data_IF_251758062691
#
_entry.id   IF_251758062691
#
_cell.length_a   1.000
_cell.length_b   1.000
_cell.length_c   1.000
_cell.angle_alpha   90.00
_cell.angle_beta   90.00
_cell.angle_gamma   90.00
#
_symmetry.space_group_name_H-M   'P 1'
#
loop_
_entity.id
_entity.type
_entity.pdbx_description
1 polymer ?
#
# COMPACT_ATOMS: atom_id res chain seq x y z
N UNK A 1 -50.18 -20.36 7.44
CA UNK A 1 -48.49 -20.12 7.36
C UNK A 1 -47.53 -19.61 6.67
N UNK A 2 -47.36 -18.37 6.36
CA UNK A 2 -46.41 -17.61 5.45
C UNK A 2 -45.42 -17.92 6.02
N UNK A 3 -44.06 -18.52 5.20
CA UNK A 3 -42.61 -18.38 5.23
C UNK A 3 -41.92 -17.22 5.03
N UNK A 4 -41.96 -15.71 5.16
CA UNK A 4 -41.32 -15.32 4.06
C UNK A 4 -39.51 -15.18 4.58
N UNK A 5 -38.71 -15.67 3.33
CA UNK A 5 -37.53 -16.00 3.33
C UNK A 5 -37.34 -14.89 3.06
N UNK A 6 -36.19 -14.62 4.01
CA UNK A 6 -35.18 -12.89 3.77
C UNK A 6 -34.32 -13.37 2.87
N UNK A 7 -34.32 -12.46 1.84
CA UNK A 7 -33.46 -12.30 0.91
C UNK A 7 -32.02 -12.01 1.31
N UNK A 8 -31.16 -12.75 1.80
CA UNK A 8 -29.88 -12.63 1.80
C UNK A 8 -28.92 -11.87 1.05
N UNK A 9 -28.88 -10.36 0.48
CA UNK A 9 -28.11 -10.11 -0.40
C UNK A 9 -26.61 -10.38 -0.64
N UNK A 10 -26.51 -11.27 -1.42
CA UNK A 10 -25.19 -12.22 -1.66
C UNK A 10 -24.79 -10.96 -2.43
N UNK A 11 -23.48 -10.65 -2.28
CA UNK A 11 -23.03 -9.57 -2.72
C UNK A 11 -22.08 -10.30 -3.92
N UNK A 12 -22.33 -9.70 -5.27
CA UNK A 12 -21.81 -10.33 -6.51
C UNK A 12 -20.48 -10.88 -6.17
N UNK A 13 -20.20 -12.10 -6.53
CA UNK A 13 -18.62 -12.56 -6.50
C UNK A 13 -17.67 -11.66 -7.98
N UNK A 14 -16.80 -11.12 -7.40
CA UNK A 14 -15.40 -10.68 -8.13
C UNK A 14 -16.28 -12.11 -9.55
N UNK A 15 -16.00 -11.28 -10.54
CA UNK A 15 -15.94 -11.68 -11.99
C UNK A 15 -15.07 -12.58 -11.74
N UNK A 16 -14.83 -14.10 -12.42
CA UNK A 16 -13.41 -15.03 -12.38
C UNK A 16 -13.51 -14.45 -13.89
N UNK A 17 -12.07 -14.38 -14.33
CA UNK A 17 -11.30 -14.89 -15.43
C UNK A 17 -11.19 -13.54 -16.33
N UNK A 18 -12.05 -11.98 -15.79
CA UNK A 18 -12.07 -11.13 -16.74
C UNK A 18 -10.82 -10.06 -16.55
N UNK A 19 -9.55 -9.73 -17.65
CA UNK A 19 -9.35 -8.81 -16.87
C UNK A 19 -9.76 -7.14 -16.64
N UNK A 20 -9.14 -6.61 -15.78
CA UNK A 20 -9.47 -5.53 -14.89
C UNK A 20 -9.46 -4.31 -16.35
N UNK A 21 -10.66 -3.89 -16.69
CA UNK A 21 -10.48 -2.24 -17.05
C UNK A 21 -10.32 -1.47 -16.63
N UNK A 22 -9.47 -0.59 -17.10
CA UNK A 22 -9.05 0.85 -16.17
C UNK A 22 -10.08 1.78 -15.15
N UNK A 23 -11.42 1.65 -15.84
CA UNK A 23 -12.75 1.88 -14.67
C UNK A 23 -13.03 1.12 -13.78
N UNK A 24 -12.44 0.04 -13.60
CA UNK A 24 -12.27 -1.10 -12.65
C UNK A 24 -11.43 -1.30 -11.34
N UNK A 25 -10.74 -0.02 -11.82
CA UNK A 25 -9.27 -0.03 -10.72
C UNK A 25 -9.72 1.05 -10.05
N UNK A 26 -9.84 1.25 -9.03
CA UNK A 26 -9.79 2.46 -8.05
C UNK A 26 -8.43 3.22 -8.29
N UNK A 27 -8.97 4.78 -8.60
CA UNK A 27 -7.53 5.45 -8.90
C UNK A 27 -6.80 5.61 -8.01
N UNK A 28 -7.23 5.27 -6.74
CA UNK A 28 -6.21 5.69 -5.21
C UNK A 28 -5.15 4.06 -5.31
N UNK A 29 -5.43 3.25 -6.36
CA UNK A 29 -4.21 2.12 -6.80
C UNK A 29 -3.50 2.65 -7.57
N UNK A 30 -4.02 2.90 -8.74
CA UNK A 30 -2.68 4.00 -9.65
C UNK A 30 -2.30 5.23 -9.02
N UNK A 31 -2.63 6.01 -8.10
CA UNK A 31 -1.80 6.62 -7.31
C UNK A 31 -0.99 5.97 -6.12
N UNK A 32 -1.39 5.15 -5.69
CA UNK A 32 -0.17 4.78 -4.61
C UNK A 32 0.31 3.85 -4.66
N UNK A 33 0.43 3.17 -6.35
CA UNK A 33 1.45 2.65 -6.91
C UNK A 33 2.39 3.19 -7.29
N UNK A 34 2.25 4.72 -7.91
CA UNK A 34 3.73 5.60 -8.44
C UNK A 34 4.34 6.03 -6.95
N UNK A 35 3.53 5.87 -6.18
CA UNK A 35 3.72 6.43 -4.66
C UNK A 35 4.71 5.69 -3.72
N UNK A 36 4.15 4.15 -4.30
CA UNK A 36 5.19 3.13 -3.42
C UNK A 36 6.27 2.95 -4.15
N UNK A 37 6.68 3.14 -6.01
CA UNK A 37 7.61 3.22 -6.29
C UNK A 37 8.57 4.03 -5.96
N UNK A 38 8.04 5.48 -5.94
CA UNK A 38 8.67 6.69 -5.83
C UNK A 38 9.23 6.18 -4.13
N UNK A 39 8.52 5.45 -3.20
CA UNK A 39 9.06 5.78 -1.86
C UNK A 39 10.31 4.77 -2.08
N UNK A 40 9.93 3.96 -2.63
CA UNK A 40 11.14 2.85 -2.90
C UNK A 40 12.20 3.03 -3.40
N UNK A 41 12.41 3.59 -4.80
CA UNK A 41 13.24 3.90 -5.25
C UNK A 41 13.83 4.60 -4.71
N UNK A 42 13.38 6.44 -4.68
CA UNK A 42 14.38 7.49 -3.85
C UNK A 42 13.91 7.53 -2.56
N UNK A 43 13.50 6.60 -1.77
CA UNK A 43 13.37 6.85 -0.07
C UNK A 43 14.09 5.43 0.16
N UNK A 44 13.95 4.25 -0.18
CA UNK A 44 13.97 3.00 0.98
C UNK A 44 15.30 2.76 0.23
N UNK A 45 15.27 2.35 -1.19
CA UNK A 45 16.70 1.30 -1.45
C UNK A 45 18.30 2.81 -0.88
N UNK A 46 17.76 4.05 -1.38
CA UNK A 46 18.65 4.62 -0.91
C UNK A 46 19.71 4.92 0.38
N UNK A 47 18.48 4.74 1.30
CA UNK A 47 18.20 4.55 2.93
C UNK A 47 19.20 3.19 3.38
N UNK A 48 18.85 2.20 2.49
CA UNK A 48 19.56 0.99 2.85
C UNK A 48 20.67 0.78 2.55
N UNK A 49 20.79 0.97 1.32
CA UNK A 49 22.15 0.55 0.64
C UNK A 49 22.79 1.35 0.77
N UNK A 50 22.68 3.26 1.33
CA UNK A 50 23.42 4.31 1.45
C UNK A 50 24.93 4.00 2.37
N UNK A 51 25.88 4.24 1.71
CA UNK A 51 27.11 4.28 2.80
C UNK A 51 26.75 5.41 3.85
N UNK A 52 26.66 5.20 5.09
CA UNK A 52 26.60 6.80 6.36
C UNK A 52 27.36 7.29 6.52
N UNK A 53 28.70 7.48 5.68
CA UNK A 53 30.13 8.38 5.91
C UNK A 53 29.77 9.31 4.90
N UNK A 54 28.75 9.14 4.41
CA UNK A 54 28.79 10.56 3.29
C UNK A 54 27.86 11.74 3.50
N UNK A 55 28.51 12.99 3.39
CA UNK A 55 27.18 14.01 3.60
C UNK A 55 26.31 13.88 3.37
N UNK A 56 25.62 12.98 2.35
CA UNK A 56 24.89 12.84 2.11
C UNK A 56 23.58 12.02 2.59
N UNK A 57 24.16 11.60 3.36
CA UNK A 57 23.53 10.78 4.37
C UNK A 57 22.17 10.82 5.07
N UNK A 58 22.50 12.74 5.93
CA UNK A 58 21.28 12.92 6.66
C UNK A 58 20.58 13.48 5.03
N UNK A 59 20.42 13.69 3.85
CA UNK A 59 19.27 14.49 3.23
C UNK A 59 18.45 12.94 3.03
N UNK A 60 19.05 11.77 2.39
CA UNK A 60 18.72 10.43 2.11
C UNK A 60 17.74 10.08 3.63
N UNK A 61 18.03 10.27 4.99
CA UNK A 61 17.32 9.86 5.86
C UNK A 61 15.98 11.05 5.71
N UNK A 62 16.20 12.15 5.88
CA UNK A 62 15.10 12.79 5.53
C UNK A 62 14.07 12.72 4.58
N UNK A 63 14.48 12.58 3.38
CA UNK A 63 13.76 11.93 1.97
C UNK A 63 13.17 10.93 2.85
N UNK A 64 13.56 10.06 3.14
CA UNK A 64 13.14 8.85 3.57
C UNK A 64 12.07 8.59 4.12
N UNK A 65 12.16 9.43 5.43
CA UNK A 65 11.75 10.38 6.14
C UNK A 65 9.78 11.03 5.44
N UNK A 66 10.58 11.54 5.09
CA UNK A 66 9.34 12.63 4.34
C UNK A 66 8.42 11.75 3.35
N UNK A 67 8.96 10.95 2.37
CA UNK A 67 8.45 9.81 1.78
C UNK A 67 7.53 8.93 2.51
N UNK A 68 7.76 8.30 3.34
CA UNK A 68 7.46 7.66 4.72
C UNK A 68 5.72 8.12 5.41
N UNK A 69 5.99 9.29 5.82
CA UNK A 69 5.22 10.35 6.17
C UNK A 69 4.10 10.41 5.23
N UNK A 70 4.28 10.64 3.83
CA UNK A 70 3.65 11.23 2.77
C UNK A 70 2.32 9.50 2.93
N UNK A 71 3.16 8.59 2.49
CA UNK A 71 2.49 6.73 2.52
C UNK A 71 1.92 7.06 3.97
N UNK A 72 2.87 7.33 5.18
CA UNK A 72 1.67 6.89 6.70
C UNK A 72 0.39 7.76 6.39
N UNK A 73 0.49 8.50 5.44
CA UNK A 73 -0.77 10.05 5.56
C UNK A 73 -1.88 9.04 4.90
N UNK A 74 -1.43 9.02 3.30
CA UNK A 74 -2.46 8.28 2.38
C UNK A 74 -2.85 7.05 3.01
N UNK A 75 -2.12 6.07 4.03
CA UNK A 75 -2.81 4.54 4.07
C UNK A 75 -4.44 4.78 5.05
N UNK A 76 -3.90 6.26 5.75
CA UNK A 76 -5.22 6.24 6.70
C UNK A 76 -6.62 6.35 6.17
N UNK A 77 -6.71 6.58 4.85
CA UNK A 77 -7.60 6.10 4.43
C UNK A 77 -7.77 4.84 3.68
N UNK A 78 -9.37 3.93 3.82
CA UNK A 78 -9.38 2.88 3.82
C UNK A 78 -9.18 2.33 2.13
N UNK A 79 -9.67 3.19 1.29
CA UNK A 79 -9.34 2.87 -0.09
C UNK A 79 -8.01 2.54 -0.38
N UNK A 80 -6.81 3.53 0.04
CA UNK A 80 -5.30 3.11 -0.13
C UNK A 80 -4.57 2.50 0.43
N UNK A 81 -5.71 1.90 1.93
CA UNK A 81 -4.98 0.99 2.76
C UNK A 81 -5.52 -0.47 2.13
N UNK A 82 -6.71 -0.39 1.26
CA UNK A 82 -6.95 -1.94 0.22
C UNK A 82 -5.96 -1.71 -0.42
N UNK A 83 -5.56 -0.58 -1.36
CA UNK A 83 -5.03 -0.71 -2.47
C UNK A 83 -3.60 -1.27 -2.28
N UNK A 84 -3.19 -0.70 -1.13
CA UNK A 84 -1.65 -1.12 -0.61
C UNK A 84 -1.82 -2.45 -0.65
N UNK A 85 -2.69 -2.70 0.40
CA UNK A 85 -2.89 -4.56 0.36
C UNK A 85 -2.66 -5.22 -0.49
N UNK A 86 -3.43 -4.90 -1.54
CA UNK A 86 -3.97 -6.13 -2.58
C UNK A 86 -1.95 -5.63 -3.42
N UNK A 87 -1.69 -4.67 -3.67
CA UNK A 87 -0.12 -4.41 -4.10
C UNK A 87 0.76 -5.74 -3.54
N UNK A 88 0.97 -4.89 -2.21
CA UNK A 88 1.75 -6.13 -1.44
C UNK A 88 1.78 -7.48 -0.92
N UNK A 89 0.42 -7.90 -1.51
CA UNK A 89 0.28 -9.31 -1.55
C UNK A 89 1.22 -10.09 -2.80
N UNK A 90 1.41 -9.21 -3.88
CA UNK A 90 2.47 -9.74 -4.91
C UNK A 90 3.73 -9.70 -4.69
N UNK A 91 3.95 -9.20 -3.54
CA UNK A 91 5.52 -8.98 -3.13
C UNK A 91 6.04 -10.32 -2.56
N UNK A 92 7.73 -10.08 -2.48
CA UNK A 92 8.11 -11.78 -1.46
C UNK A 92 8.31 -11.04 0.33
N UNK A 93 7.40 -11.83 0.97
CA UNK A 93 7.17 -12.05 2.18
C UNK A 93 8.26 -11.52 3.20
N UNK A 94 9.68 -12.11 2.76
CA UNK A 94 10.54 -12.50 3.55
C UNK A 94 11.42 -10.75 3.15
N UNK A 95 10.96 -9.64 2.09
CA UNK A 95 11.96 -8.43 1.72
C UNK A 95 11.56 -7.12 2.92
N UNK A 96 12.61 -6.67 2.91
CA UNK A 96 12.59 -5.54 4.32
C UNK A 96 11.44 -4.62 3.40
N UNK A 97 10.88 -4.30 2.55
CA UNK A 97 9.94 -3.39 1.81
C UNK A 97 8.59 -4.07 2.71
N UNK A 98 9.17 -4.93 2.09
CA UNK A 98 7.39 -5.44 2.38
C UNK A 98 6.84 -5.65 4.08
N UNK A 99 8.37 -6.19 5.16
CA UNK A 99 7.71 -5.85 6.00
C UNK A 99 7.48 -4.44 6.89
N UNK A 100 8.55 -3.36 6.24
CA UNK A 100 7.84 -2.18 6.58
C UNK A 100 6.65 -1.36 6.23
N UNK A 101 6.49 -1.74 4.84
CA UNK A 101 4.87 -1.38 4.77
C UNK A 101 3.99 -1.85 5.60
N UNK A 102 4.45 -3.44 5.76
CA UNK A 102 3.07 -3.93 6.67
C UNK A 102 3.00 -3.67 8.04
N UNK A 103 4.24 -3.08 8.92
CA UNK A 103 4.50 -2.49 10.08
C UNK A 103 3.55 -1.10 10.25
N UNK A 104 4.32 -0.06 8.29
CA UNK A 104 3.20 0.99 8.52
C UNK A 104 1.32 0.41 8.64
N UNK A 105 1.35 -0.21 8.03
CA UNK A 105 -0.53 -0.56 7.88
C UNK A 105 -0.80 -0.81 9.17
N UNK A 106 0.15 -1.61 10.02
CA UNK A 106 -0.71 -2.02 11.58
C UNK A 106 -0.71 -1.06 11.83
N UNK A 107 0.87 -0.06 11.95
CA UNK A 107 0.76 1.68 13.22
C UNK A 107 -0.24 2.25 12.89
N UNK A 108 -0.84 2.46 11.72
CA UNK A 108 -1.69 3.67 11.34
C UNK A 108 -2.65 3.37 11.29
N UNK A 109 -3.55 1.79 11.93
CA UNK A 109 -4.53 0.86 12.64
C UNK A 109 -4.78 1.34 13.75
N UNK A 110 -3.25 1.44 14.66
CA UNK A 110 -4.00 1.79 16.05
C UNK A 110 -3.09 3.41 16.07
N UNK A 111 -3.69 4.09 15.33
CA UNK A 111 -3.16 5.60 15.54
C UNK A 111 -4.41 6.55 15.45
#
# INVERSE_FOLDING_TARGET
MSMTYMTMSIAPRPPVGKTLQHGDVPEEEFEIREILTCWYQAGFVPFIEGNPEQISFWDRVDEFKRLTKTLALLIRCRAYQSAVKRITSQWQSESLEFRYIHYLLYKVRHV
#
